data_IF_731314036369
#
_entry.id   IF_731314036369
#
_cell.length_a   1.000
_cell.length_b   1.000
_cell.length_c   1.000
_cell.angle_alpha   90.00
_cell.angle_beta   90.00
_cell.angle_gamma   90.00
#
_symmetry.space_group_name_H-M   'P 1'
#
loop_
_entity.id
_entity.type
_entity.pdbx_description
1 polymer ?
#
# COMPACT_ATOMS: atom_id res chain seq x y z
N UNK A 1 8.23 29.34 -0.19
CA UNK A 1 7.63 27.97 -0.42
C UNK A 1 7.30 28.45 -1.97
N UNK A 2 8.13 27.95 -2.99
CA UNK A 2 7.58 27.52 -3.85
C UNK A 2 6.27 26.84 -4.52
N UNK A 3 5.71 27.21 -4.45
CA UNK A 3 3.63 26.75 -5.13
C UNK A 3 4.26 25.63 -6.25
N UNK A 4 4.74 25.25 -5.77
CA UNK A 4 4.62 23.67 -7.06
C UNK A 4 3.22 23.31 -6.57
N UNK A 5 2.37 22.81 -7.90
CA UNK A 5 1.23 22.14 -7.45
C UNK A 5 1.35 20.72 -7.26
N UNK A 6 0.59 20.00 -6.22
CA UNK A 6 0.63 19.26 -5.64
C UNK A 6 1.06 18.11 -6.93
N UNK A 7 1.76 16.78 -6.54
CA UNK A 7 1.91 15.67 -7.38
C UNK A 7 0.96 14.59 -7.66
N UNK A 8 0.45 14.49 -8.98
CA UNK A 8 -0.95 13.77 -9.25
C UNK A 8 -0.38 12.13 -8.92
N UNK A 9 -0.94 11.50 -8.12
CA UNK A 9 -0.94 10.37 -7.90
C UNK A 9 -2.23 9.57 -9.03
N UNK A 10 -1.96 8.50 -9.00
CA UNK A 10 -3.46 7.08 -9.32
C UNK A 10 -3.30 5.93 -8.42
N UNK A 11 -4.04 5.88 -7.87
CA UNK A 11 -3.98 4.55 -6.94
C UNK A 11 -4.68 3.67 -7.30
N UNK A 12 -4.55 2.69 -7.93
CA UNK A 12 -5.32 1.52 -8.59
C UNK A 12 -5.22 0.46 -7.38
N UNK A 13 -6.70 0.32 -6.72
CA UNK A 13 -6.26 -1.13 -5.50
C UNK A 13 -7.43 -0.98 -4.84
N UNK A 14 -7.87 -1.92 -3.42
CA UNK A 14 -8.52 -2.61 -2.94
C UNK A 14 -9.24 -1.66 -1.90
N UNK A 15 -10.18 -1.48 -1.35
CA UNK A 15 -11.13 -0.66 -0.70
C UNK A 15 -11.78 -1.54 0.41
N UNK A 16 -11.42 -1.46 1.58
CA UNK A 16 -12.07 -2.79 2.44
C UNK A 16 -12.36 -1.97 3.94
N UNK A 17 -13.35 -2.64 3.98
CA UNK A 17 -13.92 -2.22 6.42
C UNK A 17 -13.31 -3.15 6.84
N UNK A 18 -12.26 -2.85 7.75
CA UNK A 18 -11.97 -3.84 8.70
C UNK A 18 -12.49 -4.15 9.86
N UNK A 19 -13.28 -5.29 10.33
CA UNK A 19 -13.62 -5.71 11.50
C UNK A 19 -13.15 -6.65 12.20
N UNK A 20 -12.64 -5.89 13.45
CA UNK A 20 -11.64 -5.98 14.62
C UNK A 20 -12.33 -6.95 15.95
N UNK A 21 -12.24 -7.66 16.26
CA UNK A 21 -12.54 -8.20 17.45
C UNK A 21 -11.24 -8.54 18.43
N UNK A 22 -10.96 -7.81 19.26
CA UNK A 22 -10.40 -8.15 20.53
C UNK A 22 -11.09 -9.54 21.08
N UNK A 23 -10.15 -9.88 21.36
CA UNK A 23 -10.26 -11.57 22.78
C UNK A 23 -9.08 -12.21 23.61
N UNK A 24 -9.52 -12.74 24.65
CA UNK A 24 -7.98 -13.26 25.46
C UNK A 24 -7.32 -14.14 24.11
N UNK A 25 -7.66 -14.84 23.87
CA UNK A 25 -6.94 -15.71 22.75
C UNK A 25 -7.26 -15.81 21.60
N UNK A 26 -7.27 -16.35 20.58
CA UNK A 26 -7.25 -16.92 19.35
C UNK A 26 -8.46 -17.94 19.77
N UNK A 27 -9.50 -18.01 19.14
CA UNK A 27 -10.63 -19.54 18.87
C UNK A 27 -9.65 -20.66 18.49
N UNK A 28 -10.03 -22.06 18.72
CA UNK A 28 -10.02 -22.70 18.59
C UNK A 28 -10.90 -23.59 17.77
N UNK A 29 -11.05 -24.49 16.71
CA UNK A 29 -12.45 -24.91 15.76
C UNK A 29 -13.40 -25.23 16.72
N UNK A 30 -14.75 -25.28 16.62
CA UNK A 30 -15.46 -25.41 17.39
C UNK A 30 -15.76 -25.08 18.76
N UNK A 31 -14.82 -23.59 19.00
CA UNK A 31 -15.79 -22.82 20.39
C UNK A 31 -16.18 -22.26 19.82
N UNK A 32 -16.85 -21.37 21.10
CA UNK A 32 -17.45 -19.75 20.84
C UNK A 32 -16.69 -19.20 22.13
N UNK A 33 -16.28 -17.78 21.53
CA UNK A 33 -15.49 -17.13 23.04
C UNK A 33 -16.01 -15.75 23.05
N UNK A 34 -15.77 -15.54 24.29
CA UNK A 34 -16.33 -14.04 24.58
C UNK A 34 -15.23 -13.03 24.06
N UNK A 35 -15.51 -11.60 23.34
CA UNK A 35 -14.51 -11.09 22.62
C UNK A 35 -14.68 -9.79 23.98
N UNK A 36 -13.69 -8.89 23.74
CA UNK A 36 -13.63 -8.00 24.67
C UNK A 36 -13.86 -6.61 24.09
N UNK A 37 -13.98 -6.26 22.95
CA UNK A 37 -13.92 -4.99 22.42
C UNK A 37 -14.66 -5.59 20.80
N UNK A 38 -14.76 -4.35 19.77
CA UNK A 38 -15.05 -4.75 18.71
C UNK A 38 -15.03 -3.21 17.78
N UNK A 39 -14.23 -3.17 16.97
CA UNK A 39 -14.30 -1.96 15.99
C UNK A 39 -14.56 -2.87 14.77
N UNK A 40 -15.04 -1.06 13.81
CA UNK A 40 -14.81 -1.22 12.08
C UNK A 40 -13.78 -0.29 11.90
N UNK A 41 -13.35 -0.67 11.11
CA UNK A 41 -12.02 0.68 10.58
C UNK A 41 -11.77 0.31 9.25
N UNK A 42 -11.39 1.61 8.65
CA UNK A 42 -11.15 1.66 7.14
C UNK A 42 -9.93 1.17 7.05
N UNK A 43 -9.79 0.02 5.79
CA UNK A 43 -8.69 -0.43 5.54
C UNK A 43 -8.89 -1.07 4.25
N UNK A 44 -7.92 -1.76 3.33
CA UNK A 44 -7.78 -2.04 1.93
C UNK A 44 -6.38 -1.13 1.69
N UNK A 45 -5.11 -1.82 1.04
CA UNK A 45 -3.87 -1.72 0.94
C UNK A 45 -3.90 -0.36 -0.02
N UNK A 46 -5.11 -0.33 -1.01
CA UNK A 46 -5.12 0.67 -2.13
C UNK A 46 -5.62 2.02 -1.84
N UNK A 47 -6.88 2.12 -0.62
CA UNK A 47 -7.39 2.73 0.50
C UNK A 47 -6.05 3.12 1.28
N UNK A 48 -5.06 2.88 1.87
CA UNK A 48 -4.43 2.67 2.57
C UNK A 48 -3.37 3.51 2.01
N UNK A 49 -2.63 3.34 1.46
CA UNK A 49 -1.74 3.93 0.22
C UNK A 49 -2.36 5.25 -0.44
N UNK A 50 -3.25 5.38 -0.18
CA UNK A 50 -4.32 6.63 -1.63
C UNK A 50 -3.76 7.48 -0.26
N UNK A 51 -4.53 6.85 0.76
CA UNK A 51 -4.84 8.09 2.11
C UNK A 51 -3.20 8.33 3.03
N UNK A 52 -2.50 7.94 2.45
CA UNK A 52 -1.31 8.29 3.03
C UNK A 52 -0.30 9.09 1.71
N UNK A 53 -0.44 8.86 0.91
CA UNK A 53 -0.20 9.51 -0.45
C UNK A 53 -0.99 11.07 -0.12
N UNK A 54 -1.96 11.30 -0.23
CA UNK A 54 -2.80 12.31 0.13
C UNK A 54 -2.48 13.31 1.25
N UNK A 55 -2.38 13.05 2.23
CA UNK A 55 -2.07 13.00 3.87
C UNK A 55 -0.88 13.69 3.72
N UNK A 56 0.28 12.97 2.40
CA UNK A 56 1.88 13.15 2.74
C UNK A 56 2.15 14.22 1.47
N UNK A 57 0.92 14.61 0.99
CA UNK A 57 0.77 15.96 0.19
C UNK A 57 0.97 15.85 -1.38
N UNK A 58 0.31 14.77 -1.57
CA UNK A 58 -0.01 14.37 -3.15
C UNK A 58 -1.49 14.32 -2.86
N UNK A 59 -1.58 14.69 -4.78
CA UNK A 59 -3.32 14.91 -5.35
C UNK A 59 -3.72 13.20 -5.62
N UNK A 60 -4.63 12.65 -5.03
CA UNK A 60 -4.48 11.13 -5.39
C UNK A 60 -5.70 10.91 -6.36
N UNK A 61 -6.28 10.18 -7.15
CA UNK A 61 -7.28 9.23 -7.93
C UNK A 61 -6.60 8.08 -7.21
N UNK A 62 -8.25 7.82 -6.48
CA UNK A 62 -8.78 6.17 -6.02
C UNK A 62 -9.18 5.83 -7.09
N UNK A 63 -8.72 4.48 -8.03
CA UNK A 63 -9.44 3.60 -9.00
C UNK A 63 -9.48 2.26 -8.43
N UNK A 64 -11.02 1.93 -8.17
CA UNK A 64 -11.02 0.81 -7.20
C UNK A 64 -12.55 0.91 -6.99
N UNK A 65 -12.95 -0.58 -6.63
CA UNK A 65 -14.59 -0.68 -6.45
C UNK A 65 -14.81 -0.69 -5.16
N UNK A 66 -16.11 -0.62 -5.06
CA UNK A 66 -16.84 -1.06 -3.32
C UNK A 66 -18.15 -1.25 -3.32
N UNK A 67 -18.92 -2.33 -3.12
CA UNK A 67 -20.14 -2.18 -3.11
C UNK A 67 -20.93 -1.82 -2.61
N UNK A 68 -22.18 -1.54 -3.96
CA UNK A 68 -23.37 -0.53 -3.26
C UNK A 68 -24.64 -1.48 -1.48
N UNK A 69 -23.65 -0.88 -1.05
CA UNK A 69 -23.95 -0.99 0.89
C UNK A 69 -23.50 0.01 1.60
N UNK A 70 -23.42 0.04 2.90
CA UNK A 70 -23.52 0.87 4.14
C UNK A 70 -22.26 0.95 4.26
N UNK A 71 -21.11 0.02 4.05
CA UNK A 71 -19.77 0.12 4.32
C UNK A 71 -19.24 0.72 2.96
N UNK A 72 -19.83 0.33 1.93
CA UNK A 72 -19.38 1.14 0.75
C UNK A 72 -19.54 2.41 0.36
N UNK A 73 -20.28 3.10 0.97
CA UNK A 73 -20.73 4.30 0.96
C UNK A 73 -20.09 5.01 2.12
N UNK A 74 -19.54 4.42 2.98
CA UNK A 74 -18.61 4.87 4.23
C UNK A 74 -17.34 5.19 3.69
N UNK A 75 -16.81 4.18 2.87
CA UNK A 75 -15.51 4.43 2.44
C UNK A 75 -15.56 5.24 1.31
N UNK A 76 -16.57 5.18 0.63
CA UNK A 76 -16.35 6.47 -0.86
C UNK A 76 -16.47 8.00 -0.09
N UNK A 77 -17.04 7.76 1.34
CA UNK A 77 -17.22 9.56 1.78
C UNK A 77 -15.87 9.30 2.60
N UNK A 78 -15.27 8.52 2.82
CA UNK A 78 -14.07 9.01 3.95
C UNK A 78 -13.27 9.02 3.38
N UNK A 79 -12.98 8.27 2.14
CA UNK A 79 -11.82 8.63 1.11
C UNK A 79 -11.99 10.18 0.50
N UNK A 80 -13.07 10.51 0.10
CA UNK A 80 -13.57 12.08 -0.70
C UNK A 80 -13.37 12.99 0.63
N UNK A 81 -13.35 12.42 1.90
CA UNK A 81 -13.17 13.85 2.81
C UNK A 81 -11.52 14.02 3.22
N UNK A 82 -10.86 12.70 2.35
CA UNK A 82 -9.27 13.06 2.74
C UNK A 82 -9.17 13.96 1.09
N UNK A 83 -9.65 14.63 0.46
CA UNK A 83 -9.69 14.91 -0.94
C UNK A 83 -9.07 14.07 -1.53
N UNK A 84 -9.40 12.93 -1.93
CA UNK A 84 -9.38 11.77 -2.91
C UNK A 84 -9.98 12.11 -3.79
N UNK A 85 -10.06 11.85 -4.90
CA UNK A 85 -10.66 12.00 -5.74
C UNK A 85 -11.47 11.05 -6.33
N UNK A 86 -12.71 10.58 -5.69
CA UNK A 86 -13.17 8.89 -5.97
C UNK A 86 -13.90 8.87 -7.15
N UNK A 87 -13.64 9.73 -8.50
CA UNK A 87 -14.43 9.72 -9.57
C UNK A 87 -14.58 8.19 -9.94
N UNK A 88 -13.86 7.41 -9.93
CA UNK A 88 -12.85 6.09 -10.73
C UNK A 88 -13.30 4.89 -9.34
N UNK A 89 -14.30 5.37 -8.24
CA UNK A 89 -14.20 4.64 -7.04
C UNK A 89 -15.55 3.65 -7.13
N UNK A 90 -15.93 3.13 -7.97
CA UNK A 90 -17.16 2.57 -8.60
C UNK A 90 -18.02 1.30 -7.31
N UNK A 91 -19.37 1.82 -7.28
CA UNK A 91 -20.08 1.49 -6.45
C UNK A 91 -20.65 0.02 -7.44
N UNK A 92 -20.63 -1.29 -7.02
CA UNK A 92 -21.30 -2.48 -7.59
C UNK A 92 -22.20 -3.06 -7.00
N UNK A 93 -23.65 -2.62 -7.51
CA UNK A 93 -24.13 -3.38 -6.97
C UNK A 93 -24.76 -4.80 -6.93
N UNK A 94 -25.13 -5.63 -5.83
CA UNK A 94 -25.46 -6.81 -5.64
C UNK A 94 -24.22 -7.42 -5.21
N UNK A 95 -23.01 -6.78 -4.71
CA UNK A 95 -21.85 -7.25 -3.97
C UNK A 95 -21.28 -6.67 -3.00
N UNK A 96 -21.21 -7.49 -1.86
CA UNK A 96 -20.98 -6.63 -0.64
C UNK A 96 -19.20 -5.94 -0.96
N UNK A 97 -19.17 -4.58 0.00
CA UNK A 97 -18.10 -4.41 -0.18
C UNK A 97 -16.79 -5.25 0.39
N UNK A 98 -15.25 -5.19 0.04
CA UNK A 98 -14.31 -6.04 0.77
C UNK A 98 -14.31 -5.93 1.85
N UNK A 99 -14.37 -7.23 2.81
CA UNK A 99 -13.97 -6.85 4.51
C UNK A 99 -12.63 -7.92 4.47
N UNK A 100 -12.38 -7.64 5.52
CA UNK A 100 -11.18 -7.89 6.51
C UNK A 100 -11.73 -8.62 7.96
N UNK A 101 -11.86 -9.61 8.03
CA UNK A 101 -12.31 -9.95 9.80
C UNK A 101 -10.99 -10.47 10.92
N UNK A 102 -10.98 -9.50 11.87
CA UNK A 102 -9.49 -9.42 12.24
C UNK A 102 -10.17 -10.15 14.07
N UNK A 103 -9.26 -11.17 13.77
CA UNK A 103 -9.59 -11.39 15.37
C UNK A 103 -7.93 -10.96 16.22
N UNK A 104 -7.79 -10.60 17.11
CA UNK A 104 -6.32 -10.05 17.76
C UNK A 104 -6.43 -10.69 19.41
N UNK A 105 -5.50 -11.27 20.03
CA UNK A 105 -5.49 -11.91 21.38
C UNK A 105 -4.62 -10.44 21.98
N UNK A 106 -4.60 -10.99 23.40
CA UNK A 106 -3.80 -9.88 24.41
C UNK A 106 -2.88 -10.04 24.09
N UNK A 107 -1.84 -10.91 23.47
CA UNK A 107 -0.54 -11.13 22.99
C UNK A 107 -0.34 -10.41 21.83
N UNK A 108 -1.14 -9.80 21.08
CA UNK A 108 -0.88 -8.85 19.76
C UNK A 108 -0.85 -9.85 18.50
N UNK A 109 -1.27 -11.38 19.00
CA UNK A 109 -0.95 -12.39 17.63
C UNK A 109 -2.67 -12.09 16.84
N UNK A 110 -2.77 -12.28 16.00
CA UNK A 110 -4.19 -12.00 15.19
C UNK A 110 -3.55 -13.43 14.21
N UNK A 111 -5.17 -13.43 13.75
CA UNK A 111 -6.08 -13.91 12.54
C UNK A 111 -6.96 -13.48 11.64
N UNK A 112 -6.78 -13.62 10.65
CA UNK A 112 -7.56 -12.27 9.01
C UNK A 112 -7.82 -13.51 8.19
N UNK A 113 -8.97 -12.89 7.82
CA UNK A 113 -9.76 -13.28 6.78
C UNK A 113 -10.04 -12.71 5.99
N UNK A 114 -9.99 -12.31 4.63
CA UNK A 114 -10.50 -11.45 3.75
C UNK A 114 -10.97 -11.76 2.92
N UNK A 115 -12.00 -11.38 2.48
CA UNK A 115 -12.97 -11.82 1.47
C UNK A 115 -13.00 -10.44 0.52
N UNK A 116 -12.80 -10.58 -0.31
CA UNK A 116 -12.30 -9.42 -1.47
C UNK A 116 -13.80 -8.28 -2.27
N UNK A 117 -15.23 -9.36 -1.80
CA UNK A 117 -16.01 -8.71 -2.42
C UNK A 117 -15.65 -7.96 -3.51
N UNK A 118 -16.30 -6.12 -3.50
CA UNK A 118 -16.38 -6.17 -4.65
C UNK A 118 -14.37 -5.01 -5.44
N UNK A 119 -14.02 -5.51 -4.40
CA UNK A 119 -12.41 -5.62 -5.25
C UNK A 119 -12.07 -6.20 -6.12
N UNK A 120 -12.96 -7.55 -6.28
CA UNK A 120 -12.79 -8.39 -7.16
C UNK A 120 -13.84 -8.33 -8.61
N UNK A 121 -13.99 -7.05 -8.39
CA UNK A 121 -15.06 -6.73 -9.46
C UNK A 121 -14.04 -5.59 -10.60
N UNK A 122 -12.86 -4.96 -9.64
CA UNK A 122 -12.38 -4.33 -10.38
C UNK A 122 -11.73 -5.05 -11.88
N UNK A 123 -11.85 -4.54 -12.80
CA UNK A 123 -11.89 -4.86 -14.09
C UNK A 123 -10.84 -3.83 -15.05
N UNK A 124 -10.81 -5.12 -16.35
CA UNK A 124 -9.93 -4.08 -17.80
C UNK A 124 -11.10 -2.68 -18.32
N UNK A 125 -12.27 -3.04 -18.17
CA UNK A 125 -13.24 -1.56 -18.86
C UNK A 125 -12.98 -0.48 -18.09
N UNK A 126 -13.07 -0.65 -16.45
CA UNK A 126 -13.10 0.41 -15.53
C UNK A 126 -11.38 0.97 -15.30
N UNK A 127 -10.54 0.14 -15.51
CA UNK A 127 -9.40 0.69 -15.79
C UNK A 127 -8.64 1.92 -16.79
N UNK A 128 -9.35 1.36 -18.05
CA UNK A 128 -10.40 1.94 -19.34
C UNK A 128 -10.55 3.40 -19.19
N UNK A 129 -11.46 2.99 -18.69
CA UNK A 129 -12.29 4.06 -18.04
C UNK A 129 -11.42 5.46 -17.52
N UNK A 130 -10.58 5.01 -16.80
CA UNK A 130 -10.21 5.77 -15.71
C UNK A 130 -8.83 6.01 -16.29
N UNK A 131 -8.35 5.79 -17.43
CA UNK A 131 -7.35 6.03 -18.31
C UNK A 131 -6.51 7.60 -18.30
N UNK A 132 -7.38 8.35 -18.56
CA UNK A 132 -6.87 9.97 -18.19
C UNK A 132 -6.41 10.31 -17.02
N UNK A 133 -6.78 9.69 -16.04
CA UNK A 133 -5.71 9.59 -14.59
C UNK A 133 -4.65 9.14 -14.26
N UNK A 134 -4.86 8.11 -15.08
CA UNK A 134 -3.69 7.30 -14.94
C UNK A 134 -2.56 8.01 -15.69
N UNK A 135 -3.18 8.71 -17.21
CA UNK A 135 -2.24 8.80 -17.99
C UNK A 135 -1.76 10.54 -17.37
N UNK A 136 -2.05 11.26 -16.86
CA UNK A 136 -1.99 12.40 -16.24
C UNK A 136 -1.52 12.11 -14.56
N UNK A 137 -1.21 11.00 -14.53
CA UNK A 137 -0.44 11.31 -13.01
C UNK A 137 0.90 10.78 -13.08
N UNK A 138 2.01 11.32 -12.46
CA UNK A 138 3.38 11.51 -11.79
C UNK A 138 3.44 9.94 -11.39
N UNK A 139 2.71 9.22 -11.30
CA UNK A 139 2.77 8.00 -11.06
C UNK A 139 1.66 7.18 -10.48
N UNK A 140 1.59 5.80 -10.95
CA UNK A 140 0.56 4.68 -10.49
C UNK A 140 1.22 4.10 -9.49
N UNK A 141 0.31 3.83 -8.44
CA UNK A 141 0.49 2.75 -7.70
C UNK A 141 -0.21 1.59 -7.38
N UNK A 142 -0.10 0.48 -6.97
CA UNK A 142 -0.96 -0.61 -7.21
C UNK A 142 -0.60 -1.75 -6.20
N UNK A 143 -1.24 -2.67 -5.68
CA UNK A 143 -1.04 -3.84 -4.86
C UNK A 143 -1.45 -4.67 -5.23
N UNK A 144 -1.80 -6.41 -4.72
CA UNK A 144 -2.10 -7.17 -5.26
C UNK A 144 -4.01 -7.61 -4.61
N UNK A 145 -4.43 -7.28 -3.59
CA UNK A 145 -5.38 -7.23 -3.20
C UNK A 145 -6.51 -7.09 -4.33
N UNK A 146 -6.54 -6.79 -5.72
CA UNK A 146 -7.63 -6.81 -6.74
C UNK A 146 -6.80 -7.73 -7.67
N UNK A 147 -7.59 -7.72 -8.66
CA UNK A 147 -7.14 -9.18 -9.82
C UNK A 147 -6.03 -8.53 -10.52
N UNK A 148 -5.31 -9.56 -10.62
CA UNK A 148 -4.07 -9.67 -11.80
C UNK A 148 -4.04 -8.99 -12.55
N UNK A 149 -4.84 -9.65 -13.51
CA UNK A 149 -5.26 -9.31 -14.80
C UNK A 149 -5.70 -7.97 -14.78
N UNK A 150 -5.91 -7.13 -13.90
CA UNK A 150 -6.56 -5.59 -13.61
C UNK A 150 -5.11 -4.72 -13.46
N UNK A 151 -4.70 -5.49 -12.69
CA UNK A 151 -2.95 -4.80 -12.49
C UNK A 151 -2.36 -4.60 -13.38
N UNK A 152 -2.27 -5.88 -14.61
CA UNK A 152 -1.56 -6.01 -15.55
C UNK A 152 -2.02 -5.18 -16.72
N UNK A 153 -3.72 -4.62 -16.57
CA UNK A 153 -4.15 -3.86 -17.67
C UNK A 153 -3.68 -2.38 -16.88
N UNK A 154 -3.67 -2.13 -15.86
CA UNK A 154 -3.27 -0.29 -14.96
C UNK A 154 -2.13 0.03 -15.51
N UNK A 155 -0.63 -1.17 -14.95
CA UNK A 155 0.53 -1.27 -15.67
C UNK A 155 0.32 -1.33 -17.04
N UNK A 156 0.12 -1.70 -17.89
CA UNK A 156 0.10 -1.76 -19.68
C UNK A 156 -0.74 -0.02 -19.75
N UNK A 157 -1.55 0.32 -19.35
CA UNK A 157 -2.10 1.79 -18.96
C UNK A 157 -0.85 2.95 -19.07
N UNK A 158 -0.19 2.26 -17.60
CA UNK A 158 0.89 3.45 -17.39
C UNK A 158 1.81 3.50 -18.60
N UNK A 159 2.22 2.23 -18.78
CA UNK A 159 3.65 2.18 -19.54
C UNK A 159 3.08 2.73 -21.47
N UNK A 160 1.98 2.90 -21.50
CA UNK A 160 1.67 3.04 -22.64
C UNK A 160 1.74 4.56 -22.81
N UNK A 161 1.56 5.39 -21.63
CA UNK A 161 1.45 7.12 -21.49
C UNK A 161 3.05 7.24 -20.48
N UNK A 162 3.67 6.43 -20.55
CA UNK A 162 5.06 6.73 -19.57
C UNK A 162 4.98 7.15 -18.45
N UNK A 163 3.83 6.49 -17.24
CA UNK A 163 3.52 6.93 -16.27
C UNK A 163 4.50 5.88 -15.44
N UNK A 164 5.27 6.15 -14.61
CA UNK A 164 6.29 5.51 -13.63
C UNK A 164 5.02 4.84 -13.01
N UNK A 165 5.54 3.28 -12.90
CA UNK A 165 4.51 2.38 -12.02
C UNK A 165 5.52 2.09 -10.47
N UNK A 166 4.46 2.06 -9.76
CA UNK A 166 5.08 1.77 -8.02
C UNK A 166 4.09 0.34 -7.85
N UNK A 167 4.81 -0.86 -7.61
CA UNK A 167 3.70 -2.00 -7.37
C UNK A 167 4.79 -2.38 -5.97
N UNK A 168 3.67 -2.64 -4.89
CA UNK A 168 3.49 -3.33 -3.52
C UNK A 168 2.88 -4.70 -4.05
N UNK A 169 3.48 -6.22 -4.27
CA UNK A 169 3.35 -6.91 -4.20
C UNK A 169 2.66 -7.82 -3.57
N UNK A 170 1.42 -6.89 -2.29
CA UNK A 170 1.00 -7.77 -1.27
C UNK A 170 -0.60 -7.44 -1.47
N UNK A 171 -0.99 -8.84 -1.02
CA UNK A 171 -0.14 -10.22 -0.54
C UNK A 171 0.56 -10.96 -1.55
N UNK A 172 1.45 -11.32 -0.95
CA UNK A 172 2.47 -11.73 -1.54
C UNK A 172 2.22 -12.93 -2.54
N UNK A 173 2.28 -12.81 -3.95
CA UNK A 173 1.92 -13.75 -5.01
C UNK A 173 2.56 -13.80 -6.36
N UNK A 174 2.77 -14.87 -7.08
CA UNK A 174 3.39 -15.25 -8.00
C UNK A 174 3.46 -13.87 -9.13
N UNK A 175 4.28 -13.74 -9.44
CA UNK A 175 4.11 -12.52 -10.73
C UNK A 175 4.72 -13.43 -11.87
N UNK A 176 4.48 -12.89 -13.34
CA UNK A 176 5.74 -13.15 -14.42
C UNK A 176 6.23 -12.36 -14.59
N UNK A 177 7.43 -12.52 -15.32
CA UNK A 177 8.88 -11.51 -15.29
C UNK A 177 8.56 -10.57 -16.01
N UNK A 178 7.51 -11.27 -17.25
CA UNK A 178 6.95 -9.54 -18.23
C UNK A 178 6.43 -8.23 -17.53
N UNK A 179 5.51 -8.61 -16.32
CA UNK A 179 4.81 -7.87 -15.67
C UNK A 179 5.99 -7.06 -14.68
N UNK A 180 6.62 -7.65 -14.36
CA UNK A 180 7.91 -7.14 -13.41
C UNK A 180 9.20 -6.05 -14.18
N UNK A 181 8.73 -6.70 -15.64
CA UNK A 181 9.87 -5.56 -16.24
C UNK A 181 9.11 -4.27 -16.49
N UNK A 182 8.27 -3.88 -16.71
CA UNK A 182 6.95 -2.85 -16.63
C UNK A 182 7.26 -1.95 -15.12
N UNK A 183 7.46 -2.37 -14.10
CA UNK A 183 7.92 -1.71 -12.91
C UNK A 183 8.58 -0.71 -12.68
N UNK A 184 9.03 0.23 -12.53
CA UNK A 184 9.95 1.36 -12.21
C UNK A 184 10.46 0.81 -10.59
N UNK A 185 9.32 0.90 -9.49
CA UNK A 185 9.20 1.06 -8.17
C UNK A 185 9.01 -0.23 -8.01
N UNK A 186 9.36 -1.52 -7.26
CA UNK A 186 9.15 -2.37 -6.59
C UNK A 186 9.26 -2.17 -4.76
N UNK A 187 8.07 -1.93 -3.94
CA UNK A 187 8.16 -2.25 -2.46
C UNK A 187 7.90 -3.21 -2.27
N UNK A 188 8.93 -4.10 -1.50
CA UNK A 188 8.69 -5.41 -1.01
C UNK A 188 9.09 -6.06 0.44
N UNK A 189 8.37 -6.69 1.32
CA UNK A 189 9.30 -6.82 2.27
C UNK A 189 9.49 -8.10 2.53
N UNK A 190 10.73 -8.87 3.77
CA UNK A 190 11.42 -9.76 3.92
C UNK A 190 10.54 -11.13 3.01
N UNK A 191 9.16 -11.35 3.31
CA UNK A 191 8.18 -12.17 2.83
C UNK A 191 7.70 -12.18 1.68
N UNK A 192 7.86 -11.06 0.68
CA UNK A 192 6.92 -10.71 -0.58
C UNK A 192 8.60 -11.00 -1.33
N UNK A 193 9.90 -10.84 -1.45
CA UNK A 193 11.00 -10.41 -1.69
C UNK A 193 11.45 -12.28 -1.74
N UNK A 194 11.50 -12.58 -0.63
CA UNK A 194 11.15 -14.33 -0.93
C UNK A 194 10.50 -14.98 -1.47
N UNK A 195 8.84 -14.44 -1.55
CA UNK A 195 8.08 -15.57 -2.27
C UNK A 195 8.71 -15.31 -3.79
N UNK A 196 8.83 -13.72 -4.20
CA UNK A 196 9.07 -13.36 -5.50
C UNK A 196 10.84 -14.08 -5.89
N UNK A 197 11.34 -14.26 -5.22
CA UNK A 197 12.58 -14.95 -5.42
C UNK A 197 13.33 -16.14 -5.08
N UNK A 198 12.28 -16.72 -4.66
CA UNK A 198 12.86 -18.05 -3.44
C UNK A 198 14.32 -17.67 -2.38
N UNK A 199 14.42 -16.68 -2.24
CA UNK A 199 15.77 -16.05 -1.66
C UNK A 199 15.01 -15.88 -0.37
N UNK A 200 14.71 -16.55 0.80
CA UNK A 200 15.18 -16.37 2.30
C UNK A 200 16.06 -14.84 2.82
N UNK A 201 15.22 -13.79 3.19
CA UNK A 201 15.50 -12.45 3.71
C UNK A 201 15.48 -12.54 5.28
N UNK A 202 16.35 -13.10 5.78
CA UNK A 202 17.14 -12.70 7.16
C UNK A 202 18.48 -11.40 7.62
N UNK A 203 19.06 -11.40 6.62
CA UNK A 203 19.84 -10.37 6.83
C UNK A 203 20.00 -9.29 6.09
N UNK A 204 20.97 -8.39 5.72
CA UNK A 204 21.20 -7.64 4.94
C UNK A 204 21.79 -7.70 3.52
N UNK A 205 22.39 -9.25 3.23
CA UNK A 205 22.89 -9.55 2.70
C UNK A 205 22.30 -10.25 1.76
N UNK A 206 20.98 -10.49 2.57
CA UNK A 206 20.19 -11.70 1.81
C UNK A 206 19.52 -10.40 0.92
N UNK A 207 19.19 -9.70 1.81
CA UNK A 207 18.08 -8.18 1.13
C UNK A 207 18.52 -8.00 -0.25
N UNK A 208 20.00 -7.38 0.05
CA UNK A 208 20.42 -7.10 -1.51
C UNK A 208 20.42 -8.24 -3.04
N UNK A 209 20.84 -9.87 -2.29
CA UNK A 209 20.90 -10.53 -3.07
C UNK A 209 19.31 -10.52 -3.82
N UNK A 210 18.22 -10.58 -3.28
CA UNK A 210 16.79 -10.74 -3.56
C UNK A 210 16.37 -9.46 -3.95
N UNK A 211 17.45 -8.53 -3.90
CA UNK A 211 16.89 -7.42 -4.76
C UNK A 211 17.36 -7.32 -5.81
N UNK A 212 18.67 -7.54 -5.84
CA UNK A 212 19.43 -7.67 -7.15
C UNK A 212 18.81 -8.75 -8.39
N UNK A 213 18.14 -9.94 -7.60
CA UNK A 213 17.53 -10.93 -8.34
C UNK A 213 16.37 -10.80 -9.10
N UNK A 214 15.57 -9.22 -8.13
CA UNK A 214 14.29 -9.21 -8.94
C UNK A 214 14.79 -7.60 -9.91
N UNK A 215 15.86 -7.17 -9.69
CA UNK A 215 16.52 -6.07 -10.90
C UNK A 215 16.77 -7.24 -11.77
N UNK A 216 16.90 -8.34 -12.02
CA UNK A 216 17.65 -8.99 -12.93
C UNK A 216 16.31 -9.46 -13.46
N UNK A 217 14.97 -9.57 -13.38
CA UNK A 217 13.73 -9.70 -13.83
C UNK A 217 13.38 -8.48 -14.58
N UNK A 218 14.20 -7.55 -14.49
CA UNK A 218 13.77 -6.21 -15.08
C UNK A 218 12.86 -5.18 -14.85
N UNK A 219 13.00 -5.39 -13.56
CA UNK A 219 12.57 -4.07 -12.25
C UNK A 219 13.34 -3.08 -12.14
N UNK A 220 12.93 -1.81 -12.56
CA UNK A 220 13.81 -0.43 -12.74
C UNK A 220 14.33 -0.57 -11.12
N UNK A 221 13.81 -0.51 -10.04
CA UNK A 221 14.32 -0.15 -8.57
C UNK A 221 13.26 -0.81 -7.55
N UNK A 222 14.45 -1.61 -7.06
CA UNK A 222 13.80 -2.57 -5.72
C UNK A 222 14.05 -2.00 -4.12
N UNK A 223 12.60 -1.81 -3.58
CA UNK A 223 12.90 -1.34 -2.26
C UNK A 223 12.81 -2.37 -1.28
N UNK A 224 13.22 -2.98 -0.56
CA UNK A 224 13.39 -4.24 0.38
C UNK A 224 12.82 -3.43 1.44
N UNK A 225 11.98 -3.52 2.26
CA UNK A 225 11.79 -3.08 4.12
C UNK A 225 11.76 -4.08 4.68
N UNK A 226 12.69 -3.74 5.51
CA UNK A 226 13.04 -4.60 6.76
C UNK A 226 13.18 -4.53 8.46
N UNK A 227 11.54 -3.68 8.00
CA UNK A 227 11.12 -3.29 9.41
C UNK A 227 12.15 -2.60 10.67
N UNK A 228 12.15 -2.53 11.27
CA UNK A 228 13.12 -1.70 12.45
C UNK A 228 14.87 -1.63 11.97
N UNK A 229 15.35 -2.37 10.55
CA UNK A 229 16.12 -2.80 10.08
C UNK A 229 16.50 -1.38 9.15
N UNK A 230 15.24 -1.57 8.73
CA UNK A 230 14.95 0.00 7.70
C UNK A 230 14.74 -0.22 6.24
N UNK A 231 15.47 0.02 5.14
CA UNK A 231 14.98 0.15 3.51
C UNK A 231 16.55 -0.60 2.78
N UNK A 232 16.53 -1.64 2.36
CA UNK A 232 17.31 -1.70 1.35
C UNK A 232 17.05 -1.36 -0.37
N UNK A 233 17.57 -1.26 -0.67
CA UNK A 233 17.55 -0.45 -2.73
C UNK A 233 18.56 -1.01 -3.30
N UNK A 234 18.17 -1.50 -4.45
CA UNK A 234 19.05 -1.75 -5.69
C UNK A 234 18.06 -0.95 -7.07
N UNK A 235 18.82 -1.02 -8.25
CA UNK A 235 18.05 -0.58 -9.48
C UNK A 235 18.96 0.21 -10.54
N UNK A 236 18.33 1.19 -11.58
CA UNK A 236 19.07 1.99 -12.18
C UNK A 236 19.10 3.34 -11.38
N UNK A 237 18.29 3.83 -10.30
CA UNK A 237 18.61 4.71 -9.80
C UNK A 237 20.04 4.96 -8.92
N UNK A 238 20.61 3.52 -8.60
CA UNK A 238 21.77 3.92 -7.96
C UNK A 238 21.45 2.54 -7.02
N UNK A 239 22.02 2.31 -6.03
CA UNK A 239 21.47 1.69 -5.01
C UNK A 239 22.11 2.26 -3.61
N UNK A 240 21.31 1.65 -2.34
CA UNK A 240 21.68 1.96 -1.08
C UNK A 240 21.06 1.46 0.20
N UNK A 241 21.29 1.78 1.35
CA UNK A 241 20.67 1.73 2.25
C UNK A 241 20.44 2.35 3.46
N UNK A 242 19.48 2.80 3.93
CA UNK A 242 18.92 3.32 5.09
C UNK A 242 18.23 2.91 6.46
N UNK A 243 18.84 3.23 7.02
CA UNK A 243 18.38 2.71 8.38
C UNK A 243 17.04 3.24 8.80
N UNK A 244 16.29 2.54 9.63
CA UNK A 244 14.85 3.16 10.43
C UNK A 244 14.83 3.62 11.43
N UNK A 245 14.26 4.51 11.88
CA UNK A 245 13.88 5.46 12.79
C UNK A 245 13.82 4.28 13.97
N UNK A 246 14.54 5.18 15.34
CA UNK A 246 14.40 3.97 16.43
C UNK A 246 13.07 4.51 17.13
N UNK A 247 11.92 4.06 17.21
CA UNK A 247 10.67 4.33 17.98
C UNK A 247 9.55 2.74 18.63
N UNK A 248 9.10 3.22 19.64
CA UNK A 248 8.44 2.41 20.06
C UNK A 248 7.45 2.02 19.64
N UNK A 249 7.29 0.78 18.71
CA UNK A 249 6.00 0.00 18.23
C UNK A 249 4.83 -0.07 18.66
N UNK A 250 3.69 1.07 18.91
CA UNK A 250 2.86 0.69 19.34
C UNK A 250 2.06 -0.93 18.79
N UNK A 251 1.36 -0.35 17.61
CA UNK A 251 0.64 -0.67 16.26
C UNK A 251 1.41 -1.17 14.89
N UNK A 252 1.68 -2.06 14.26
CA UNK A 252 2.30 -1.75 12.52
C UNK A 252 1.34 -2.39 11.56
N UNK A 253 0.23 -2.01 12.15
CA UNK A 253 -1.21 -2.03 10.90
C UNK A 253 -1.02 -0.77 10.04
N UNK A 254 -0.95 -1.26 8.61
CA UNK A 254 -0.79 -0.13 7.32
C UNK A 254 0.41 0.70 7.83
N UNK A 255 1.84 0.22 8.40
CA UNK A 255 3.01 0.61 7.94
C UNK A 255 3.73 1.08 6.74
N UNK A 256 3.76 -0.46 6.48
CA UNK A 256 4.02 -0.39 4.66
C UNK A 256 3.30 0.29 3.62
N UNK A 257 1.94 0.40 4.08
CA UNK A 257 1.29 1.37 3.52
C UNK A 257 1.50 2.71 3.36
N UNK A 258 1.53 3.08 4.53
CA UNK A 258 2.33 4.61 4.60
C UNK A 258 3.99 4.67 4.47
N UNK A 259 4.96 4.06 4.62
CA UNK A 259 5.72 4.45 3.45
C UNK A 259 5.54 3.67 2.00
N UNK A 260 4.75 3.13 1.72
CA UNK A 260 4.11 3.53 -0.28
C UNK A 260 3.81 4.56 -0.34
N UNK A 261 2.89 4.76 0.37
CA UNK A 261 1.96 6.30 -0.12
C UNK A 261 2.96 7.65 0.20
N UNK A 262 4.12 7.24 1.22
CA UNK A 262 4.88 8.59 1.65
C UNK A 262 6.16 8.54 0.57
N UNK A 263 6.47 7.04 0.39
CA UNK A 263 7.64 7.37 -0.82
C UNK A 263 7.13 7.67 -2.23
N UNK A 264 5.58 7.35 -2.37
CA UNK A 264 5.49 7.63 -3.50
C UNK A 264 5.27 9.16 -3.59
N UNK A 265 4.48 9.97 -2.63
CA UNK A 265 4.48 11.28 -2.87
C UNK A 265 5.39 11.77 -2.84
N UNK A 266 6.71 12.03 -2.40
CA UNK A 266 7.99 12.31 -2.53
C UNK A 266 8.56 12.14 -3.51
N UNK A 267 9.07 11.06 -4.38
CA UNK A 267 9.42 11.13 -5.55
C UNK A 267 8.90 10.87 -6.92
N UNK A 268 7.40 10.71 -6.87
CA UNK A 268 6.66 11.78 -7.71
C UNK A 268 6.09 13.21 -7.34
N UNK A 269 6.85 14.21 -6.40
CA UNK A 269 7.08 15.10 -6.14
C UNK A 269 8.93 15.92 -6.84
N UNK A 270 9.61 14.38 -7.40
CA UNK A 270 10.62 15.10 -7.79
C UNK A 270 12.14 14.72 -6.39
N UNK A 271 11.37 13.94 -5.47
CA UNK A 271 12.79 13.78 -4.13
C UNK A 271 14.17 12.92 -5.01
N UNK A 272 14.73 12.73 -4.53
CA UNK A 272 15.86 12.13 -4.65
C UNK A 272 15.69 10.27 -4.17
N UNK A 273 16.07 9.32 -4.31
CA UNK A 273 15.91 8.24 -3.97
C UNK A 273 15.66 8.32 -2.73
N UNK A 274 17.16 8.26 -1.76
CA UNK A 274 17.20 8.18 -0.64
C UNK A 274 16.14 9.35 0.01
N UNK A 275 15.96 10.71 -0.01
CA UNK A 275 15.30 11.39 -0.19
C UNK A 275 13.62 11.03 0.32
N UNK A 276 13.02 10.59 -0.73
CA UNK A 276 11.89 9.78 -0.69
C UNK A 276 11.64 8.44 0.14
N UNK A 277 12.61 7.62 0.22
CA UNK A 277 13.00 6.71 1.03
C UNK A 277 12.71 7.04 2.36
N UNK A 278 13.87 8.63 2.87
CA UNK A 278 13.83 8.57 4.22
C UNK A 278 12.38 9.30 4.57
N UNK A 279 11.63 10.08 3.73
CA UNK A 279 10.32 10.81 3.98
C UNK A 279 9.21 9.45 4.32
N UNK A 280 9.37 8.25 3.84
CA UNK A 280 8.32 7.39 3.76
C UNK A 280 8.54 6.65 4.98
N UNK A 281 10.11 6.64 5.67
CA UNK A 281 10.21 5.86 6.89
C UNK A 281 10.03 6.80 7.90
N UNK A 282 10.21 7.90 8.13
CA UNK A 282 9.79 8.83 9.13
C UNK A 282 8.14 8.70 8.95
N UNK A 283 7.21 8.44 7.47
CA UNK A 283 5.83 8.34 8.17
C UNK A 283 5.72 7.36 8.64
N UNK A 284 5.76 6.12 8.34
CA UNK A 284 6.07 4.96 9.11
C UNK A 284 6.28 4.80 10.08
N UNK A 285 7.69 5.19 10.67
CA UNK A 285 7.70 5.57 11.95
C UNK A 285 6.72 6.01 13.16
N UNK A 286 6.39 7.43 12.58
CA UNK A 286 5.20 7.81 13.38
C UNK A 286 3.97 7.13 13.25
N UNK A 287 3.51 6.46 11.91
CA UNK A 287 2.50 5.82 12.31
C UNK A 287 2.33 4.48 13.19
N UNK A 288 3.74 3.48 13.61
CA UNK A 288 3.77 2.59 14.12
C UNK A 288 4.03 2.73 15.43
N UNK A 289 3.80 4.62 16.27
CA UNK A 289 3.14 4.68 17.21
C UNK A 289 2.07 4.56 17.75
N UNK A 290 1.02 4.25 17.20
CA UNK A 290 -0.74 4.88 17.09
C UNK A 290 -1.08 3.80 16.81
N UNK A 291 -2.31 3.40 17.05
CA UNK A 291 -3.34 2.44 17.14
C UNK A 291 -4.41 2.80 15.66
N UNK A 292 -4.29 1.48 14.43
CA UNK A 292 -5.18 1.38 13.42
C UNK A 292 -4.48 1.71 12.47
N UNK A 293 -4.85 1.54 11.30
CA UNK A 293 -4.30 1.37 10.10
C UNK A 293 -4.98 3.39 9.37
N UNK A 294 -5.60 3.49 8.80
CA UNK A 294 -5.75 5.14 7.97
C UNK A 294 -5.85 5.86 9.51
N UNK A 295 -6.34 5.73 10.60
CA UNK A 295 -5.83 6.77 11.29
C UNK A 295 -4.77 6.80 11.96
N UNK A 296 -3.50 5.82 11.84
CA UNK A 296 -2.16 6.22 12.49
C UNK A 296 -1.90 6.66 11.31
N UNK A 297 -1.59 6.98 10.43
CA UNK A 297 -1.09 7.91 9.02
C UNK A 297 -0.83 9.24 9.33
N UNK A 298 0.11 9.35 9.77
CA UNK A 298 0.21 10.81 9.64
C UNK A 298 0.67 12.04 8.74
N UNK A 299 0.25 13.36 9.18
CA UNK A 299 0.50 14.35 8.08
C UNK A 299 1.88 14.72 7.55
N UNK A 300 1.87 15.54 6.12
CA UNK A 300 3.45 15.50 5.94
C UNK A 300 3.79 17.23 6.87
N UNK A 301 3.21 17.58 7.31
CA UNK A 301 3.71 18.62 8.73
C UNK A 301 4.25 18.08 9.88
N UNK A 302 3.51 16.69 10.05
CA UNK A 302 3.87 15.97 11.26
C UNK A 302 5.06 15.30 10.93
N UNK A 303 5.48 14.73 9.93
CA UNK A 303 6.56 14.49 9.21
C UNK A 303 7.60 15.01 9.18
N UNK A 304 7.39 16.50 8.74
CA UNK A 304 8.20 17.54 8.42
C UNK A 304 9.00 17.91 9.85
N UNK A 305 8.29 17.59 11.17
CA UNK A 305 8.67 18.29 12.55
C UNK A 305 9.64 16.72 12.84
N UNK A 306 9.98 15.79 12.54
CA UNK A 306 10.60 15.15 12.79
C UNK A 306 11.58 14.73 11.90
N UNK A 307 12.96 15.91 13.18
CA UNK A 307 14.31 15.69 12.58
C UNK A 307 14.87 14.61 12.15
N UNK A 308 15.76 14.21 11.31
CA UNK A 308 16.49 13.00 10.71
C UNK A 308 17.47 12.72 11.83
#
# INVERSE_FOLDING_TARGET
MSDTCPPRIAVVGSVNIDLVTRAPRLPVPGETLLGTDFQTVHGGKGANQAVAAARLGASVAMIGCVGDDAFGARLHDALSAEGIDVTHLDRIGGTATGVATITVDEGGANSIVVVPGANARLDADRIDAAREAIAGAAMLVSQLEVPIATVARAIACASAHRTPVLLNPAPAQRLFDALLARVDYLVVNETEAESLTGIAVGDDASAVRAADALCAKGVGNVLVTLGARGVCWRGGAGNGRLRAMSVVAVDTTAAGDTFVGGFAAARAGGASMDDAIGFGQRAAAISVTRYGAQTSIPTREEVARLEP
#
